data_IF_243433128457
#
_entry.id   IF_243433128457
#
_cell.length_a   1.000
_cell.length_b   1.000
_cell.length_c   1.000
_cell.angle_alpha   90.00
_cell.angle_beta   90.00
_cell.angle_gamma   90.00
#
_symmetry.space_group_name_H-M   'P 1'
#
loop_
_entity.id
_entity.type
_entity.pdbx_description
1 polymer ?
#
# COMPACT_ATOMS: atom_id res chain seq x y z
N UNK A 1 9.90 -4.79 -44.99
CA UNK A 1 8.64 -5.31 -44.68
C UNK A 1 7.94 -4.91 -44.25
N UNK A 2 7.03 -3.80 -44.34
CA UNK A 2 6.53 -2.50 -44.00
C UNK A 2 5.58 -3.24 -43.48
N UNK A 3 5.27 -3.41 -41.80
CA UNK A 3 3.86 -3.57 -41.19
C UNK A 3 3.52 -2.71 -40.96
N UNK A 4 3.15 -1.72 -41.50
CA UNK A 4 1.93 -0.86 -41.77
C UNK A 4 0.53 -1.53 -41.28
N UNK A 5 0.30 -1.64 -39.88
CA UNK A 5 -1.10 -2.19 -39.55
C UNK A 5 -1.50 -1.50 -39.93
N UNK A 6 -2.65 -1.31 -41.33
CA UNK A 6 -3.70 -0.82 -41.24
C UNK A 6 -4.50 -0.53 -40.52
N UNK A 7 -4.84 0.73 -39.88
CA UNK A 7 -5.51 0.89 -38.88
C UNK A 7 -7.10 0.91 -39.55
N UNK A 8 -7.44 0.33 -38.48
CA UNK A 8 -9.24 -0.25 -38.90
C UNK A 8 -10.01 1.07 -39.51
N UNK A 9 -10.25 1.07 -40.72
CA UNK A 9 -10.90 2.26 -41.08
C UNK A 9 -12.87 1.76 -40.80
N UNK A 10 -13.39 0.63 -40.45
CA UNK A 10 -14.73 0.22 -40.11
C UNK A 10 -15.17 1.22 -38.97
N UNK A 11 -16.07 1.44 -38.68
CA UNK A 11 -16.62 1.69 -37.33
C UNK A 11 -16.46 0.11 -36.14
N UNK A 12 -16.83 -0.58 -37.01
CA UNK A 12 -17.19 -2.13 -36.33
C UNK A 12 -15.97 -2.30 -35.47
N UNK A 13 -14.97 -2.56 -37.11
CA UNK A 13 -13.39 -3.11 -36.40
C UNK A 13 -12.52 -2.12 -35.45
N UNK A 14 -12.97 -1.11 -35.20
CA UNK A 14 -11.82 0.15 -34.32
C UNK A 14 -12.79 -0.08 -33.41
N UNK A 15 -14.38 -0.16 -33.32
CA UNK A 15 -15.24 -0.74 -31.56
C UNK A 15 -14.16 -2.40 -31.30
N UNK A 16 -14.26 -3.13 -31.66
CA UNK A 16 -13.46 -4.41 -31.59
C UNK A 16 -11.90 -4.11 -31.24
N UNK A 17 -11.21 -3.34 -31.65
CA UNK A 17 -10.17 -3.26 -31.58
C UNK A 17 -10.10 -2.26 -30.11
N UNK A 18 -10.72 -1.57 -30.13
CA UNK A 18 -10.82 -0.84 -28.81
C UNK A 18 -11.20 -1.63 -27.67
N UNK A 19 -12.00 -2.18 -27.54
CA UNK A 19 -12.37 -3.15 -26.34
C UNK A 19 -11.48 -4.03 -26.48
N UNK A 20 -10.75 -5.06 -27.39
CA UNK A 20 -9.52 -5.85 -27.34
C UNK A 20 -8.77 -5.02 -26.32
N UNK A 21 -8.29 -3.92 -26.67
CA UNK A 21 -7.17 -2.93 -26.29
C UNK A 21 -7.18 -2.77 -24.59
N UNK A 22 -8.81 -2.02 -24.38
CA UNK A 22 -9.21 -1.97 -23.39
C UNK A 22 -8.90 -3.69 -22.16
N UNK A 23 -9.20 -4.44 -22.49
CA UNK A 23 -9.13 -6.00 -22.07
C UNK A 23 -8.06 -6.26 -21.80
N UNK A 24 -7.02 -5.97 -23.28
CA UNK A 24 -5.77 -6.33 -22.34
C UNK A 24 -4.54 -5.37 -21.46
N UNK A 25 -5.07 -4.21 -21.50
CA UNK A 25 -4.49 -3.29 -20.54
C UNK A 25 -5.24 -2.97 -19.24
N UNK A 26 -6.33 -4.19 -18.57
CA UNK A 26 -7.12 -4.57 -17.90
C UNK A 26 -6.58 -6.14 -17.79
N UNK A 27 -6.05 -6.52 -18.23
CA UNK A 27 -5.47 -7.61 -17.74
C UNK A 27 -3.81 -8.36 -17.28
N UNK A 28 -3.61 -7.49 -18.38
CA UNK A 28 -2.14 -7.09 -17.89
C UNK A 28 -2.06 -6.51 -16.57
N UNK A 29 -2.83 -5.61 -16.19
CA UNK A 29 -2.31 -4.82 -14.97
C UNK A 29 -2.47 -5.80 -13.49
N UNK A 30 -3.37 -7.26 -13.55
CA UNK A 30 -2.93 -7.57 -12.42
C UNK A 30 -1.78 -8.39 -11.89
N UNK A 31 -1.34 -9.00 -12.96
CA UNK A 31 -0.30 -10.04 -12.83
C UNK A 31 1.29 -9.22 -12.90
N UNK A 32 0.77 -7.84 -13.85
CA UNK A 32 2.35 -7.02 -13.48
C UNK A 32 2.42 -6.49 -12.06
N UNK A 33 1.58 -5.85 -11.64
CA UNK A 33 1.64 -4.82 -10.67
C UNK A 33 2.23 -5.95 -9.15
N UNK A 34 0.97 -6.90 -9.25
CA UNK A 34 1.18 -8.01 -8.09
C UNK A 34 3.18 -9.08 -8.28
N UNK A 35 4.06 -8.85 -9.43
CA UNK A 35 4.45 -8.84 -10.10
C UNK A 35 5.88 -7.94 -8.94
N UNK A 36 5.61 -7.40 -9.46
CA UNK A 36 6.29 -5.56 -9.36
C UNK A 36 6.62 -5.84 -7.78
N UNK A 37 5.02 -5.49 -6.98
CA UNK A 37 5.08 -5.25 -5.61
C UNK A 37 5.63 -6.38 -4.57
N UNK A 38 5.32 -7.63 -5.51
CA UNK A 38 6.12 -9.07 -4.58
C UNK A 38 8.05 -8.80 -4.50
N UNK A 39 8.39 -8.38 -5.78
CA UNK A 39 9.89 -8.34 -5.74
C UNK A 39 10.36 -7.26 -4.87
N UNK A 40 9.16 -5.94 -4.74
CA UNK A 40 9.91 -5.05 -3.82
C UNK A 40 9.48 -5.53 -2.73
N UNK A 41 8.44 -6.62 -2.15
CA UNK A 41 8.39 -6.76 -0.58
C UNK A 41 9.41 -7.77 -0.48
N UNK A 42 9.94 -8.67 -1.51
CA UNK A 42 11.15 -9.71 -1.32
C UNK A 42 12.31 -8.72 -0.95
N UNK A 43 12.73 -7.43 -1.52
CA UNK A 43 13.86 -7.16 -1.07
C UNK A 43 13.55 -5.91 0.08
N UNK A 44 12.63 -5.88 0.22
CA UNK A 44 12.41 -4.48 1.40
C UNK A 44 12.42 -6.19 2.99
N UNK A 45 12.30 -7.51 2.42
CA UNK A 45 12.14 -7.81 3.21
C UNK A 45 13.77 -8.82 3.39
N UNK A 46 14.30 -9.36 2.33
CA UNK A 46 16.00 -9.36 2.74
C UNK A 46 16.56 -8.24 3.18
N UNK A 47 16.42 -6.77 2.95
CA UNK A 47 17.22 -5.82 3.77
C UNK A 47 16.57 -6.04 5.11
N UNK A 48 15.53 -6.19 5.67
CA UNK A 48 15.07 -6.60 7.49
C UNK A 48 16.02 -7.07 7.74
N UNK A 49 16.34 -8.44 6.99
CA UNK A 49 16.75 -9.60 7.48
C UNK A 49 18.15 -9.60 7.54
N UNK A 50 19.16 -8.88 6.39
CA UNK A 50 20.03 -8.02 6.50
C UNK A 50 20.74 -7.61 7.72
N UNK A 51 19.49 -5.93 7.90
CA UNK A 51 19.86 -5.13 9.05
C UNK A 51 19.60 -5.96 10.32
N UNK A 52 19.34 -6.74 10.64
CA UNK A 52 19.41 -8.02 11.82
C UNK A 52 20.20 -8.94 11.70
N UNK A 53 21.06 -9.62 10.62
CA UNK A 53 22.04 -10.45 10.85
C UNK A 53 23.21 -8.92 11.35
N UNK A 54 23.14 -8.03 10.23
CA UNK A 54 24.82 -7.84 10.81
C UNK A 54 24.60 -6.40 12.17
N UNK A 55 23.59 -6.09 12.54
CA UNK A 55 23.47 -4.96 14.07
C UNK A 55 22.91 -5.92 14.76
N UNK A 56 21.64 -7.14 14.92
CA UNK A 56 20.71 -7.53 15.85
C UNK A 56 21.78 -8.17 16.98
N UNK A 57 23.00 -8.63 16.85
CA UNK A 57 24.11 -9.05 18.43
C UNK A 57 23.65 -7.77 19.24
N UNK A 58 23.80 -6.81 18.67
CA UNK A 58 23.65 -5.31 19.75
C UNK A 58 22.05 -4.37 20.00
N UNK A 59 21.08 -5.06 19.52
CA UNK A 59 19.69 -4.94 19.35
C UNK A 59 19.11 -5.04 21.03
N UNK A 60 18.78 -3.43 21.31
CA UNK A 60 18.11 -3.87 22.75
C UNK A 60 16.63 -4.70 22.44
N UNK A 61 16.01 -4.62 23.51
CA UNK A 61 14.69 -5.40 22.87
C UNK A 61 13.47 -4.59 22.49
N UNK A 62 13.42 -3.06 22.63
CA UNK A 62 12.87 -1.96 21.73
C UNK A 62 13.08 -1.94 20.44
N UNK A 63 14.61 -2.24 19.94
CA UNK A 63 14.56 -2.54 18.43
C UNK A 63 14.85 -4.07 18.10
N UNK A 64 14.07 -5.00 18.82
CA UNK A 64 13.81 -6.35 18.17
C UNK A 64 12.33 -6.12 18.32
N UNK A 65 11.90 -5.25 18.68
CA UNK A 65 10.40 -4.94 18.76
C UNK A 65 9.85 -3.77 17.37
N UNK A 66 10.95 -3.14 17.14
CA UNK A 66 10.65 -2.41 15.61
C UNK A 66 11.22 -3.14 14.60
N UNK A 67 11.91 -4.04 15.27
CA UNK A 67 12.08 -4.85 13.86
C UNK A 67 11.21 -5.88 13.14
N UNK A 68 10.34 -6.32 14.50
CA UNK A 68 9.21 -7.03 14.49
C UNK A 68 7.60 -6.29 13.55
N UNK A 69 8.01 -5.10 13.90
CA UNK A 69 6.89 -4.10 13.56
C UNK A 69 7.09 -3.95 12.09
N UNK A 70 7.98 -3.55 11.88
CA UNK A 70 9.11 -3.43 10.08
C UNK A 70 8.38 -4.91 9.65
N UNK A 71 8.64 -5.85 10.16
CA UNK A 71 7.89 -7.15 9.58
C UNK A 71 6.51 -7.28 9.10
N UNK A 72 5.82 -7.01 10.17
CA UNK A 72 4.19 -6.56 9.82
C UNK A 72 3.97 -5.57 9.11
N UNK A 73 4.69 -4.85 8.84
CA UNK A 73 4.44 -3.48 8.17
C UNK A 73 4.46 -4.17 6.75
N UNK A 74 5.68 -4.81 6.70
CA UNK A 74 6.01 -5.22 4.98
C UNK A 74 4.34 -6.07 4.54
N UNK A 75 4.29 -7.35 5.54
CA UNK A 75 2.87 -7.54 5.35
C UNK A 75 1.76 -7.02 5.08
N UNK A 76 1.50 -6.04 5.66
CA UNK A 76 0.49 -5.35 5.99
C UNK A 76 0.53 -4.63 4.19
N UNK A 77 1.72 -4.04 4.18
CA UNK A 77 1.47 -3.26 3.10
C UNK A 77 0.82 -4.01 1.56
N UNK A 78 1.68 -5.12 1.41
CA UNK A 78 1.62 -6.21 0.33
C UNK A 78 0.59 -6.47 0.68
N UNK A 79 -0.44 -7.14 1.85
CA UNK A 79 -1.67 -6.90 1.43
C UNK A 79 -2.96 -5.96 1.49
N UNK A 80 -2.46 -4.89 1.48
CA UNK A 80 -3.24 -3.70 1.54
C UNK A 80 -3.02 -3.06 -0.15
N UNK A 81 -2.01 -3.68 -1.14
CA UNK A 81 -1.75 -3.29 -2.22
C UNK A 81 -2.56 -4.18 -3.04
N UNK A 82 -2.66 -5.42 -2.92
CA UNK A 82 -2.92 -6.64 -3.02
C UNK A 82 -5.13 -6.63 -3.30
N UNK A 83 -5.50 -5.98 -2.40
CA UNK A 83 -6.61 -5.68 -1.68
C UNK A 83 -7.05 -4.82 -2.76
N UNK A 84 -6.69 -3.79 -2.91
CA UNK A 84 -6.81 -2.70 -3.99
C UNK A 84 -6.86 -2.88 -4.79
N UNK A 85 -6.19 -3.55 -5.82
CA UNK A 85 -5.86 -4.10 -7.17
C UNK A 85 -7.12 -5.39 -7.12
N UNK A 86 -7.43 -6.05 -6.29
CA UNK A 86 -8.42 -7.06 -6.41
C UNK A 86 -10.12 -5.98 -6.83
N UNK A 87 -10.21 -4.95 -6.01
CA UNK A 87 -11.53 -4.25 -5.74
C UNK A 87 -11.71 -3.62 -6.67
N UNK A 88 -10.80 -2.74 -7.12
CA UNK A 88 -10.54 -1.72 -7.95
C UNK A 88 -9.98 -1.77 -9.78
N UNK A 89 -11.39 -1.34 -10.31
CA UNK A 89 -11.30 -2.04 -11.96
C UNK A 89 -10.48 -0.57 -12.58
N UNK A 90 -9.30 -0.29 -12.95
CA UNK A 90 -9.14 0.92 -13.71
C UNK A 90 -7.38 0.53 -14.51
N UNK A 91 -7.37 1.32 -15.54
CA UNK A 91 -6.11 1.20 -16.38
C UNK A 91 -4.97 1.81 -15.44
N UNK A 92 -3.99 1.21 -14.84
CA UNK A 92 -3.00 1.94 -13.94
C UNK A 92 -1.97 3.08 -15.08
N UNK A 93 -1.97 3.84 -14.23
CA UNK A 93 -1.16 5.15 -14.90
C UNK A 93 0.55 5.20 -14.38
N UNK A 94 1.16 6.10 -14.89
CA UNK A 94 2.52 6.43 -14.40
C UNK A 94 2.42 6.29 -12.88
N UNK A 95 1.36 7.06 -12.17
CA UNK A 95 1.24 7.57 -10.97
C UNK A 95 1.41 6.25 -9.96
N UNK A 96 0.21 5.16 -10.66
CA UNK A 96 -0.04 3.94 -9.81
C UNK A 96 1.77 2.81 -10.15
N UNK A 97 2.20 3.07 -11.02
CA UNK A 97 3.67 2.27 -11.34
C UNK A 97 4.59 2.95 -10.63
N UNK A 98 4.57 4.07 -9.72
CA UNK A 98 5.80 4.55 -8.67
C UNK A 98 5.06 3.96 -7.38
N UNK A 99 4.05 3.69 -7.44
CA UNK A 99 3.25 3.72 -5.64
C UNK A 99 4.06 2.55 -4.79
N UNK A 100 4.35 1.03 -5.27
CA UNK A 100 5.28 0.27 -5.43
C UNK A 100 6.86 0.81 -4.65
N UNK A 101 7.10 1.46 -5.58
CA UNK A 101 8.60 1.92 -5.42
C UNK A 101 8.88 2.80 -4.41
N UNK A 102 8.20 4.16 -3.89
CA UNK A 102 7.95 4.62 -3.00
C UNK A 102 7.71 4.25 -1.84
N UNK A 103 6.71 3.03 -1.59
CA UNK A 103 6.04 2.46 -0.84
C UNK A 103 7.33 1.44 -0.07
N UNK A 104 8.37 0.76 -0.83
CA UNK A 104 9.10 0.49 -0.43
C UNK A 104 10.70 0.71 -0.07
N UNK A 105 10.78 2.13 -0.96
CA UNK A 105 12.11 2.69 -0.07
C UNK A 105 11.67 3.47 1.17
N UNK A 106 9.88 3.63 1.56
CA UNK A 106 9.84 3.92 2.81
C UNK A 106 10.12 3.08 4.25
N UNK A 107 9.61 1.34 3.14
CA UNK A 107 10.23 0.60 3.80
C UNK A 107 11.74 0.23 4.61
N UNK A 108 12.07 0.18 3.12
CA UNK A 108 13.79 -0.07 3.75
C UNK A 108 14.33 1.31 4.18
N UNK A 109 14.03 2.38 4.61
CA UNK A 109 14.00 3.01 5.63
C UNK A 109 13.95 2.79 6.98
N UNK A 110 12.40 2.40 7.02
CA UNK A 110 12.34 1.53 8.22
C UNK A 110 12.99 0.71 8.73
N UNK A 111 13.52 -0.27 7.92
CA UNK A 111 14.05 -0.99 7.96
C UNK A 111 15.76 -0.71 8.40
N UNK A 112 16.33 0.23 7.88
CA UNK A 112 17.57 0.89 8.15
C UNK A 112 17.40 1.32 9.82
N UNK A 113 16.48 2.06 9.84
CA UNK A 113 16.18 2.95 11.40
C UNK A 113 16.16 2.46 12.64
N UNK A 114 15.18 0.92 12.47
CA UNK A 114 15.62 -0.60 13.48
C UNK A 114 17.14 -0.40 13.67
N UNK A 115 17.66 -0.27 13.63
CA UNK A 115 19.05 -0.46 14.22
C UNK A 115 19.70 1.37 14.59
N UNK A 116 19.20 2.27 13.73
CA UNK A 116 19.52 3.16 13.79
C UNK A 116 18.86 4.07 14.60
N UNK A 117 17.99 4.01 15.37
CA UNK A 117 16.79 5.15 16.02
C UNK A 117 15.13 5.33 15.63
N UNK A 118 14.69 4.55 16.73
CA UNK A 118 13.13 4.56 16.52
C UNK A 118 12.47 6.09 15.88
N UNK A 119 13.20 7.17 16.48
CA UNK A 119 12.90 8.27 15.45
C UNK A 119 12.83 8.27 14.86
N UNK A 120 14.02 8.25 13.70
CA UNK A 120 13.96 7.62 12.18
C UNK A 120 12.75 6.65 11.60
N UNK A 121 12.77 5.77 12.52
CA UNK A 121 11.50 4.69 12.38
C UNK A 121 10.07 5.08 11.99
N UNK A 122 9.93 6.37 13.28
CA UNK A 122 8.79 6.92 13.30
C UNK A 122 8.28 8.16 11.77
N UNK A 123 9.35 8.58 11.21
CA UNK A 123 9.96 9.60 10.12
C UNK A 123 9.48 8.61 8.82
N UNK A 124 9.87 7.45 8.96
CA UNK A 124 9.51 6.45 7.75
C UNK A 124 8.22 5.74 7.72
N UNK A 125 7.68 5.45 8.97
CA UNK A 125 6.14 5.27 9.16
C UNK A 125 5.60 6.31 8.92
N UNK A 126 5.77 7.96 9.06
CA UNK A 126 5.00 8.81 8.52
C UNK A 126 5.28 9.11 6.96
N UNK A 127 6.37 9.09 6.27
CA UNK A 127 6.56 8.89 5.10
C UNK A 127 5.60 7.48 4.06
N UNK A 128 5.83 6.64 4.88
CA UNK A 128 4.55 5.54 4.39
C UNK A 128 3.16 5.55 4.68
N UNK A 129 2.88 6.32 5.75
CA UNK A 129 0.95 6.65 5.64
C UNK A 129 1.02 8.00 4.58
N UNK A 130 1.71 9.02 4.25
CA UNK A 130 1.64 9.95 3.31
C UNK A 130 1.34 9.60 1.86
N UNK A 131 2.63 8.51 1.52
CA UNK A 131 2.28 7.51 0.28
C UNK A 131 1.03 6.50 0.28
N UNK A 132 0.46 6.19 1.25
CA UNK A 132 -0.72 5.42 1.29
C UNK A 132 -1.54 5.99 1.25
N UNK A 133 -1.93 7.03 1.94
CA UNK A 133 -2.94 8.54 1.53
C UNK A 133 -3.00 8.72 -0.02
N UNK A 134 -2.32 9.62 -0.43
CA UNK A 134 -1.53 9.98 -1.57
C UNK A 134 -2.37 8.49 -2.53
N UNK A 135 -1.83 7.00 -2.18
CA UNK A 135 -2.29 5.96 -3.00
C UNK A 135 -3.72 5.84 -3.22
N UNK A 136 -4.35 5.82 -1.65
CA UNK A 136 -5.70 5.96 -1.73
C UNK A 136 -6.70 7.34 -2.44
N UNK A 137 -6.00 8.36 -2.37
CA UNK A 137 -6.77 9.53 -3.31
C UNK A 137 -6.36 9.30 -4.99
N UNK A 138 -5.61 8.99 -5.25
CA UNK A 138 -4.87 8.16 -6.86
C UNK A 138 -6.30 7.21 -7.00
N UNK A 139 -6.52 6.27 -5.77
CA UNK A 139 -7.59 4.98 -6.37
C UNK A 139 -8.73 5.48 -6.13
N UNK A 140 -9.63 6.33 -5.72
CA UNK A 140 -10.78 6.87 -5.45
C UNK A 140 -10.58 8.17 -6.83
N UNK A 141 -9.95 8.64 -7.52
CA UNK A 141 -9.88 9.42 -8.80
C UNK A 141 -10.37 8.46 -10.07
N UNK A 142 -9.30 7.51 -9.66
CA UNK A 142 -9.39 6.58 -10.80
C UNK A 142 -10.69 5.45 -10.74
N UNK A 143 -11.38 5.30 -9.87
CA UNK A 143 -12.28 5.11 -9.66
C UNK A 143 -13.52 5.62 -9.98
N UNK A 144 -13.55 6.67 -9.72
CA UNK A 144 -14.40 7.45 -10.22
C UNK A 144 -14.61 8.15 -11.72
N UNK A 145 -13.40 7.97 -12.04
CA UNK A 145 -13.47 8.29 -13.93
C UNK A 145 -13.55 6.94 -14.68
N UNK A 146 -13.75 5.83 -14.06
CA UNK A 146 -14.31 4.74 -14.80
C UNK A 146 -15.79 4.54 -14.00
N UNK A 147 -16.92 5.34 -14.07
CA UNK A 147 -18.09 4.66 -13.51
C UNK A 147 -18.78 3.86 -13.47
N UNK A 148 -18.81 2.86 -15.02
CA UNK A 148 -19.67 1.83 -15.12
C UNK A 148 -19.00 0.70 -14.96
N UNK A 149 -17.67 0.64 -14.40
CA UNK A 149 -17.21 -0.32 -13.71
C UNK A 149 -16.97 -0.35 -12.80
N UNK A 150 -16.72 0.31 -11.95
CA UNK A 150 -16.78 0.84 -10.43
C UNK A 150 -18.13 1.48 -9.69
N UNK A 151 -18.91 1.68 -10.70
CA UNK A 151 -20.20 2.90 -9.17
C UNK A 151 -20.74 2.00 -8.66
N UNK A 152 -21.03 0.45 -8.56
CA UNK A 152 -21.93 -0.37 -7.82
C UNK A 152 -20.73 -0.95 -7.03
N UNK A 153 -19.24 -0.89 -6.93
CA UNK A 153 -18.26 -0.75 -5.97
C UNK A 153 -17.99 0.21 -4.61
N UNK A 154 -18.00 1.63 -5.49
CA UNK A 154 -17.99 2.99 -5.01
C UNK A 154 -19.56 3.49 -4.18
N UNK A 155 -20.45 2.79 -4.08
CA UNK A 155 -21.12 2.56 -3.33
C UNK A 155 -21.11 2.61 -1.79
N UNK A 156 -20.37 1.23 -1.63
CA UNK A 156 -20.34 0.44 -0.67
C UNK A 156 -18.73 0.77 -0.09
N UNK A 157 -17.53 0.59 -1.06
CA UNK A 157 -16.06 0.65 -1.29
C UNK A 157 -15.56 2.19 -0.87
N UNK A 158 -16.54 3.18 -1.39
CA UNK A 158 -16.28 4.69 -1.17
C UNK A 158 -16.03 5.00 0.35
N UNK A 159 -16.97 4.99 0.82
CA UNK A 159 -16.98 5.23 2.20
C UNK A 159 -15.69 4.48 3.43
N UNK A 160 -15.62 3.40 2.62
CA UNK A 160 -13.83 2.84 3.25
C UNK A 160 -12.93 3.03 2.84
N UNK A 161 -12.88 3.76 1.71
CA UNK A 161 -11.91 4.38 1.35
C UNK A 161 -11.16 5.75 1.91
N UNK A 162 -12.41 6.27 2.19
CA UNK A 162 -12.33 7.47 3.16
C UNK A 162 -11.77 7.48 4.15
N UNK A 163 -12.50 6.53 4.64
CA UNK A 163 -11.63 5.87 6.37
C UNK A 163 -10.10 5.82 6.38
N UNK A 164 -9.74 5.15 4.78
CA UNK A 164 -8.38 4.72 5.27
C UNK A 164 -7.19 6.00 4.68
N UNK A 165 -8.12 6.78 4.07
CA UNK A 165 -7.46 7.91 3.76
C UNK A 165 -7.44 8.72 4.83
N UNK A 166 -7.88 9.30 5.75
CA UNK A 166 -8.26 9.94 6.90
C UNK A 166 -7.47 9.15 8.09
N UNK A 167 -7.72 7.91 8.38
CA UNK A 167 -6.70 7.07 9.18
C UNK A 167 -5.33 7.06 8.84
N UNK A 168 -4.61 6.96 7.42
CA UNK A 168 -3.20 7.26 6.90
C UNK A 168 -2.88 8.53 7.64
N UNK A 169 -3.99 9.72 6.84
CA UNK A 169 -2.99 11.09 7.11
C UNK A 169 -3.10 11.09 8.75
N UNK A 170 -3.96 10.67 9.50
CA UNK A 170 -3.90 10.92 10.65
C UNK A 170 -2.65 10.44 11.58
N UNK A 171 -2.49 9.04 11.21
CA UNK A 171 -1.13 8.23 11.67
C UNK A 171 -0.15 8.68 11.15
N UNK A 172 0.07 9.57 9.88
CA UNK A 172 1.25 10.49 9.37
C UNK A 172 1.66 11.47 9.99
N UNK A 173 0.72 12.22 10.70
CA UNK A 173 0.92 13.58 11.26
C UNK A 173 0.92 12.91 12.72
N UNK A 174 0.45 12.01 13.51
CA UNK A 174 1.40 11.56 14.78
C UNK A 174 2.10 10.78 14.61
N UNK A 175 3.06 10.19 13.91
CA UNK A 175 4.25 9.99 14.10
C UNK A 175 5.09 10.46 13.63
N UNK A 176 4.82 11.65 12.45
CA UNK A 176 5.59 13.12 12.47
C UNK A 176 5.64 13.82 13.79
N UNK A 177 4.61 13.99 14.63
CA UNK A 177 4.58 14.89 15.55
C UNK A 177 5.72 14.04 17.06
N UNK A 178 5.24 12.51 16.80
CA UNK A 178 5.90 11.77 17.81
C UNK A 178 7.55 11.82 17.44
N UNK A 179 7.95 11.53 16.17
CA UNK A 179 9.35 12.06 15.57
C UNK A 179 10.06 13.78 15.99
N UNK A 180 9.30 14.49 15.46
CA UNK A 180 9.33 15.22 15.76
C UNK A 180 9.58 16.37 17.30
N UNK A 181 8.59 15.98 18.20
CA UNK A 181 8.02 16.86 19.64
C UNK A 181 8.82 15.61 20.45
N UNK A 182 8.94 14.96 20.64
CA UNK A 182 9.43 13.77 21.58
C UNK A 182 10.56 13.66 22.26
N UNK A 183 10.28 14.27 23.78
CA UNK A 183 11.53 14.21 24.66
C UNK A 183 11.51 12.77 25.08
N UNK A 184 11.14 12.08 24.39
CA UNK A 184 10.98 10.36 25.00
C UNK A 184 12.25 9.61 24.71
N UNK A 185 12.99 8.95 25.40
CA UNK A 185 13.74 7.71 25.04
C UNK A 185 13.94 6.81 23.93
N UNK A 186 14.32 6.42 22.87
CA UNK A 186 14.26 5.93 21.89
C UNK A 186 13.66 4.72 22.27
N UNK A 187 14.07 4.09 23.31
CA UNK A 187 13.26 2.70 24.58
C UNK A 187 11.92 3.01 24.73
N UNK A 188 11.57 4.09 25.09
CA UNK A 188 9.94 4.32 25.03
C UNK A 188 9.42 4.49 23.93
N UNK A 189 9.75 5.00 22.72
CA UNK A 189 9.71 4.99 21.02
C UNK A 189 9.17 3.51 20.98
N UNK A 190 10.29 2.86 21.15
CA UNK A 190 10.33 1.90 20.80
C UNK A 190 8.94 0.84 21.07
N UNK A 191 8.71 1.03 22.41
CA UNK A 191 7.85 0.13 23.07
C UNK A 191 5.84 1.07 22.81
N UNK A 192 6.65 2.01 22.34
CA UNK A 192 5.22 3.15 22.05
C UNK A 192 4.83 2.59 20.42
N UNK A 193 5.86 1.83 19.28
CA UNK A 193 5.60 1.32 18.18
C UNK A 193 4.23 0.22 18.36
N UNK A 194 4.38 -0.47 19.26
CA UNK A 194 3.61 -1.80 19.88
C UNK A 194 1.67 -1.35 19.31
N UNK A 195 1.38 -0.42 20.37
CA UNK A 195 0.34 -0.23 19.98
C UNK A 195 -0.11 0.77 19.10
N UNK A 196 0.23 1.17 18.44
CA UNK A 196 -0.03 1.96 17.06
C UNK A 196 0.11 0.56 15.93
N UNK A 197 0.64 -0.18 16.01
CA UNK A 197 1.12 -1.41 15.49
C UNK A 197 -0.22 -2.21 15.48
N UNK A 198 -0.45 -2.46 16.49
CA UNK A 198 -1.88 -3.49 16.95
C UNK A 198 -3.03 -2.92 16.50
N UNK A 199 -3.11 -1.66 16.87
CA UNK A 199 -4.23 -0.80 15.89
C UNK A 199 -4.83 -0.55 15.00
N UNK A 200 -3.67 -0.92 14.22
CA UNK A 200 -3.36 -0.63 12.42
C UNK A 200 -3.70 -1.81 11.94
N UNK A 201 -3.14 -2.99 12.27
CA UNK A 201 -3.59 -3.81 12.05
C UNK A 201 -4.57 -4.82 12.33
N UNK A 202 -5.40 -4.79 13.62
CA UNK A 202 -6.42 -4.22 14.05
C UNK A 202 -8.15 -3.87 12.97
N UNK A 203 -7.65 -2.60 12.65
CA UNK A 203 -8.31 -1.75 11.94
C UNK A 203 -8.46 -2.25 10.22
N UNK A 204 -6.87 -2.38 9.78
CA UNK A 204 -7.45 -3.46 8.54
C UNK A 204 -8.19 -4.87 8.33
N UNK A 205 -7.78 -5.27 9.27
CA UNK A 205 -8.51 -7.02 9.83
C UNK A 205 -10.08 -6.53 9.58
N UNK A 206 -10.28 -5.62 10.28
CA UNK A 206 -12.05 -5.29 10.69
C UNK A 206 -12.69 -4.85 9.85
N UNK A 207 -11.75 -4.06 8.82
CA UNK A 207 -12.34 -3.61 7.49
C UNK A 207 -12.69 -4.76 6.77
N UNK A 208 -11.44 -5.42 6.23
CA UNK A 208 -11.81 -6.37 5.27
C UNK A 208 -13.05 -7.40 6.36
N UNK A 209 -12.99 -8.29 7.19
CA UNK A 209 -14.24 -8.88 7.30
C UNK A 209 -15.65 -8.75 7.18
N UNK A 210 -15.72 -6.75 7.59
CA UNK A 210 -17.04 -6.24 7.11
C UNK A 210 -17.55 -6.23 5.36
N UNK A 211 -16.13 -6.15 4.67
CA UNK A 211 -16.57 -6.44 2.98
C UNK A 211 -16.69 -7.50 2.44
N UNK A 212 -15.70 -8.87 3.03
CA UNK A 212 -16.28 -9.78 2.94
C UNK A 212 -17.81 -10.15 3.58
N UNK A 213 -18.24 -9.71 4.28
CA UNK A 213 -19.16 -9.88 4.86
C UNK A 213 -20.33 -9.45 3.92
N UNK A 214 -20.25 -8.22 3.51
CA UNK A 214 -20.61 -7.30 2.70
C UNK A 214 -21.19 -8.04 1.23
N UNK A 215 -19.87 -8.58 0.73
CA UNK A 215 -20.04 -9.58 -0.31
C UNK A 215 -20.48 -10.95 -0.56
N UNK A 216 -20.46 -11.48 0.88
CA UNK A 216 -21.12 -12.51 0.91
C UNK A 216 -22.90 -12.77 0.99
N UNK A 217 -23.46 -11.41 1.25
CA UNK A 217 -24.88 -10.73 1.29
C UNK A 217 -24.96 -11.30 3.27
N UNK A 218 -24.33 -11.55 3.58
CA UNK A 218 -24.66 -11.77 5.06
C UNK A 218 -24.89 -10.42 5.61
N UNK A 219 -25.87 -9.60 5.86
CA UNK A 219 -26.08 -8.60 6.19
C UNK A 219 -26.67 -9.31 7.95
N UNK A 220 -25.71 -8.47 8.91
CA UNK A 220 -26.04 -8.81 10.15
C UNK A 220 -27.34 -9.15 10.79
#
# INVERSE_FOLDING_TARGET
MDYHAEIPTTPESREHSRVRLLAALLDTHHVTFYTVISVIQATCFGFLVLVCFEEGKHFTPSQWLLAANTLIILVLVWNGFIRGFVILLYVPKLADGMMPFALGAAQCFAAYFVAHGARGWYWSMAALCVIGFLGYINAEVNAKLNPTENAHIMVFYGKHLRLLQISSLFLAVLCAVIAYTSNWSEETLGWLSLPLMIGYAIGEEVMWIRLERFARGSSA
#
